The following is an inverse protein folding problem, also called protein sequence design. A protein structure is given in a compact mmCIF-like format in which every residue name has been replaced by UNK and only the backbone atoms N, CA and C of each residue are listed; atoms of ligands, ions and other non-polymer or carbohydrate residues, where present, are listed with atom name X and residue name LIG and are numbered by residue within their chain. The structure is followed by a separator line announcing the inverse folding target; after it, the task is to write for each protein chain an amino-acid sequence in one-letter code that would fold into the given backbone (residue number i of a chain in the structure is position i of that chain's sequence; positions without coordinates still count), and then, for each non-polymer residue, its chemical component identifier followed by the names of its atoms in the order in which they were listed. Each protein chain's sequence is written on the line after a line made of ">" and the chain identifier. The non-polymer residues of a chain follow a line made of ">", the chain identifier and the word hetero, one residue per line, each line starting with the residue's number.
data_IF_661155455433
#
_entry.id   IF_661155455433
#
_cell.length_a   1.000
_cell.length_b   1.000
_cell.length_c   1.000
_cell.angle_alpha   90.00
_cell.angle_beta   90.00
_cell.angle_gamma   90.00
#
_symmetry.space_group_name_H-M   'P 1'
#
loop_
_entity.id
_entity.type
_entity.pdbx_description
1 polymer ?
#
# COMPACT_ATOMS: atom_id res chain seq x y z
N UNK A 1 -11.49 16.48 -2.33
CA UNK A 1 -12.36 15.83 -1.43
C UNK A 1 -12.82 14.89 -2.10
N UNK A 2 -13.74 14.52 -3.33
CA UNK A 2 -14.44 13.28 -3.50
C UNK A 2 -13.47 12.26 -3.99
N UNK A 3 -11.99 12.68 -4.96
CA UNK A 3 -11.23 11.53 -5.15
C UNK A 3 -10.47 10.38 -3.78
N UNK A 4 -10.35 11.02 -2.86
CA UNK A 4 -10.06 10.38 -1.58
C UNK A 4 -11.17 9.37 -0.89
N UNK A 5 -12.69 9.86 -1.01
CA UNK A 5 -13.82 9.13 -0.44
C UNK A 5 -13.81 8.14 -1.78
N UNK A 6 -13.78 8.64 -2.96
CA UNK A 6 -14.47 7.22 -3.69
C UNK A 6 -13.09 6.05 -4.22
N UNK A 7 -12.24 6.45 -3.86
CA UNK A 7 -10.99 5.60 -3.84
C UNK A 7 -11.00 4.38 -2.37
N UNK A 8 -10.95 5.36 -1.80
CA UNK A 8 -11.29 4.94 -0.32
C UNK A 8 -12.36 3.35 -0.12
N UNK A 9 -13.40 3.91 -0.12
CA UNK A 9 -14.87 3.00 -0.41
C UNK A 9 -14.65 2.26 -1.33
N UNK A 10 -13.76 2.41 -2.95
CA UNK A 10 -14.22 1.11 -3.61
C UNK A 10 -13.25 -0.05 -3.07
N UNK A 11 -12.30 0.56 -1.86
CA UNK A 11 -11.14 -0.56 -0.82
C UNK A 11 -12.06 -1.33 -0.13
N UNK A 12 -12.76 -0.38 0.61
CA UNK A 12 -13.33 -0.78 1.59
C UNK A 12 -14.29 -2.00 1.85
N UNK A 13 -14.29 -2.62 3.09
CA UNK A 13 -14.68 -4.42 2.84
C UNK A 13 -13.59 -4.92 2.37
N UNK A 14 -12.40 -4.81 1.27
CA UNK A 14 -11.54 -5.85 0.53
C UNK A 14 -10.75 -6.41 1.78
N UNK A 15 -10.60 -7.50 1.74
CA UNK A 15 -9.70 -8.34 2.46
C UNK A 15 -9.03 -9.65 2.12
N UNK A 16 -7.32 -8.94 1.95
CA UNK A 16 -6.53 -9.97 1.23
C UNK A 16 -5.65 -9.72 2.14
N UNK A 17 -4.66 -10.71 2.38
CA UNK A 17 -3.30 -10.82 3.12
C UNK A 17 -1.66 -9.95 2.43
N UNK A 18 -2.18 -9.65 0.98
CA UNK A 18 -1.24 -8.63 0.16
C UNK A 18 -2.04 -6.96 0.28
N UNK A 19 -3.24 -6.97 1.03
CA UNK A 19 -3.76 -5.36 0.56
C UNK A 19 -3.68 -5.27 1.55
N UNK A 20 -3.21 -3.59 2.24
CA UNK A 20 -3.67 -2.92 3.62
C UNK A 20 -5.35 -2.55 3.57
N UNK A 21 -6.30 -2.97 4.58
CA UNK A 21 -7.33 -2.81 4.74
C UNK A 21 -7.69 -1.69 5.00
N UNK A 22 -9.03 -0.66 4.48
CA UNK A 22 -9.56 0.44 4.87
C UNK A 22 -10.24 -0.31 6.09
N UNK A 23 -9.87 0.16 7.39
CA UNK A 23 -10.86 -0.07 8.54
C UNK A 23 -12.29 1.18 8.38
N UNK A 24 -12.00 2.39 7.88
CA UNK A 24 -13.00 2.91 8.26
C UNK A 24 -12.81 4.32 7.21
N UNK A 25 -14.20 5.16 7.11
CA UNK A 25 -14.04 6.20 6.17
C UNK A 25 -14.80 7.32 7.34
N UNK A 26 -14.01 8.40 7.67
CA UNK A 26 -14.74 9.52 7.92
C UNK A 26 -15.11 10.80 7.44
N UNK A 27 -16.28 11.34 7.30
CA UNK A 27 -16.85 12.19 6.24
C UNK A 27 -17.84 13.18 7.72
N UNK A 28 -16.64 14.25 8.19
CA UNK A 28 -17.21 15.38 8.71
C UNK A 28 -17.73 16.67 7.86
N UNK A 29 -18.83 16.84 8.27
CA UNK A 29 -19.21 17.98 7.58
C UNK A 29 -18.53 19.79 7.82
N UNK A 30 -17.46 19.36 8.41
CA UNK A 30 -16.78 20.59 8.74
C UNK A 30 -14.98 20.21 9.04
N UNK A 31 -14.63 18.64 8.64
CA UNK A 31 -13.56 18.34 8.55
C UNK A 31 -12.92 17.83 7.49
N UNK A 32 -11.59 17.71 7.19
CA UNK A 32 -11.17 17.26 5.99
C UNK A 32 -11.35 15.70 6.00
N UNK A 33 -11.95 14.80 5.01
CA UNK A 33 -12.48 13.49 5.83
C UNK A 33 -10.78 12.46 5.10
N UNK A 34 -10.77 11.64 6.14
CA UNK A 34 -9.65 10.66 6.36
C UNK A 34 -9.82 9.45 6.14
N UNK A 35 -8.88 8.26 6.15
CA UNK A 35 -9.14 6.86 5.72
C UNK A 35 -8.32 6.39 7.46
N UNK A 36 -9.08 5.70 7.41
CA UNK A 36 -8.19 4.66 8.94
C UNK A 36 -7.90 3.36 8.35
N UNK A 37 -6.73 3.12 8.62
CA UNK A 37 -5.86 1.95 8.27
C UNK A 37 -5.45 1.61 9.76
N UNK A 38 -5.26 -0.61 9.46
CA UNK A 38 -4.54 -0.64 10.96
C UNK A 38 -2.95 0.10 10.82
N UNK A 39 -2.32 -0.11 12.33
CA UNK A 39 -1.12 0.62 12.46
C UNK A 39 -0.38 -0.70 12.26
N UNK A 40 0.58 -1.17 11.42
CA UNK A 40 1.37 -2.29 10.91
C UNK A 40 2.78 -2.19 11.42
N UNK A 41 3.42 -1.40 11.91
CA UNK A 41 4.77 -1.24 11.97
C UNK A 41 5.30 -1.05 10.74
N UNK A 42 4.74 -1.38 9.73
CA UNK A 42 5.32 -1.30 7.92
C UNK A 42 5.97 0.04 7.38
N UNK A 43 6.89 0.75 6.65
CA UNK A 43 7.04 1.43 6.32
C UNK A 43 6.79 1.90 4.90
N UNK A 44 6.58 2.95 4.00
CA UNK A 44 6.58 2.97 2.42
C UNK A 44 7.53 2.73 1.88
N UNK A 45 7.36 1.51 1.25
CA UNK A 45 8.02 0.71 0.39
C UNK A 45 9.23 1.67 -0.42
N UNK A 46 8.90 2.57 -1.04
CA UNK A 46 9.67 3.55 -2.02
C UNK A 46 10.48 4.02 -0.75
N UNK A 47 10.20 4.38 0.25
CA UNK A 47 11.92 5.18 1.16
C UNK A 47 11.87 3.63 1.73
N UNK A 48 12.06 2.41 1.80
CA UNK A 48 12.70 1.50 2.02
C UNK A 48 13.41 1.45 1.16
N UNK A 49 12.98 0.88 -0.31
CA UNK A 49 14.13 0.46 -1.32
C UNK A 49 14.80 1.64 -1.60
N UNK A 50 14.86 3.03 -1.15
CA UNK A 50 15.90 3.83 -1.34
C UNK A 50 16.77 4.03 -0.51
N UNK A 51 16.57 3.59 0.92
CA UNK A 51 17.71 3.24 2.44
C UNK A 51 18.06 2.18 1.91
N UNK A 52 17.71 0.88 1.20
CA UNK A 52 18.36 -0.12 1.03
C UNK A 52 19.21 0.40 -0.35
N UNK A 53 19.76 1.25 -0.69
CA UNK A 53 20.04 2.06 -1.77
C UNK A 53 21.26 2.90 -1.91
N UNK A 54 20.65 3.46 -0.39
CA UNK A 54 21.86 4.38 0.29
C UNK A 54 22.64 4.31 1.40
N UNK A 55 24.48 4.00 1.01
CA UNK A 55 24.66 3.49 2.14
C UNK A 55 25.23 4.08 2.99
N UNK A 56 24.59 5.48 3.33
CA UNK A 56 24.87 6.39 4.22
C UNK A 56 24.68 6.41 5.39
N UNK A 57 23.34 5.66 5.68
CA UNK A 57 23.31 5.87 7.33
C UNK A 57 22.83 4.15 7.80
N UNK A 58 24.07 3.83 8.17
CA UNK A 58 24.10 2.06 8.83
C UNK A 58 24.29 1.47 7.64
N UNK A 59 24.76 -0.16 8.13
CA UNK A 59 25.14 -1.35 7.21
C UNK A 59 23.70 -1.49 5.93
N UNK A 60 24.09 -1.06 4.92
CA UNK A 60 23.54 -1.11 3.72
C UNK A 60 22.75 -2.30 3.71
N UNK A 61 21.51 -3.21 4.08
CA UNK A 61 21.65 -4.15 3.70
C UNK A 61 21.02 -4.32 2.23
N UNK A 62 21.88 -4.65 1.86
CA UNK A 62 21.54 -5.41 0.09
C UNK A 62 20.68 -5.86 -0.32
N UNK A 63 19.92 -5.83 -0.74
CA UNK A 63 18.48 -6.44 -1.08
C UNK A 63 18.64 -7.68 -1.80
N UNK A 64 18.42 -8.89 -1.51
CA UNK A 64 18.91 -10.32 -2.54
C UNK A 64 17.56 -9.77 -3.49
N UNK A 65 17.90 -10.33 -4.99
CA UNK A 65 17.17 -10.88 -5.81
C UNK A 65 15.99 -11.65 -5.28
N UNK A 66 15.91 -12.42 -4.73
CA UNK A 66 14.87 -13.47 -4.38
C UNK A 66 13.79 -12.10 -3.22
N UNK A 67 14.76 -11.66 -2.14
CA UNK A 67 13.40 -10.80 -1.31
C UNK A 67 12.97 -9.53 -2.47
N UNK A 68 13.39 -9.14 -3.18
CA UNK A 68 13.04 -8.06 -4.05
C UNK A 68 11.64 -9.28 -5.28
N UNK A 69 11.77 -10.09 -5.49
CA UNK A 69 10.60 -10.75 -6.43
C UNK A 69 9.90 -11.64 -5.06
N UNK A 70 10.08 -11.45 -3.60
CA UNK A 70 9.16 -11.84 -3.37
C UNK A 70 7.98 -10.75 -2.95
N UNK A 71 8.99 -9.73 -2.65
CA UNK A 71 7.96 -8.21 -2.32
C UNK A 71 7.06 -7.88 -4.03
N UNK A 72 7.63 -8.72 -5.00
CA UNK A 72 7.13 -8.06 -6.37
C UNK A 72 5.68 -8.85 -6.72
N UNK A 73 5.96 -10.22 -5.86
CA UNK A 73 4.86 -11.31 -6.14
C UNK A 73 3.78 -11.32 -4.59
N UNK A 74 4.01 -10.37 -3.99
CA UNK A 74 3.31 -9.86 -2.71
C UNK A 74 2.28 -8.81 -3.65
N UNK A 75 2.39 -8.04 -4.26
CA UNK A 75 2.00 -7.19 -5.16
C UNK A 75 1.01 -7.44 -6.53
N UNK A 76 1.82 -8.36 -7.10
CA UNK A 76 0.84 -9.15 -8.18
C UNK A 76 -0.57 -9.58 -7.22
N UNK A 77 -0.02 -10.75 -6.29
CA UNK A 77 -1.28 -11.26 -5.53
C UNK A 77 -2.44 -10.31 -5.44
N UNK A 78 -2.11 -9.17 -4.77
CA UNK A 78 -2.59 -8.38 -4.10
C UNK A 78 -3.77 -7.46 -5.57
N UNK A 79 -2.89 -7.24 -6.55
CA UNK A 79 -4.07 -6.84 -7.70
C UNK A 79 -4.25 -7.50 -8.60
N UNK A 80 -3.58 -9.02 -8.19
CA UNK A 80 -5.15 -10.33 -8.56
C UNK A 80 -6.49 -10.62 -8.18
N UNK A 81 -6.05 -9.97 -6.81
CA UNK A 81 -7.32 -10.10 -5.67
C UNK A 81 -8.21 -8.88 -6.05
N UNK A 82 -7.95 -7.98 -6.57
CA UNK A 82 -8.51 -6.44 -6.81
C UNK A 82 -8.67 -6.76 -8.47
N UNK A 83 -8.66 -7.42 -9.44
CA UNK A 83 -9.04 -7.64 -10.38
C UNK A 83 -10.06 -8.55 -10.33
N UNK A 84 -9.96 -9.86 -9.39
CA UNK A 84 -11.28 -10.36 -9.12
C UNK A 84 -12.83 -10.23 -8.83
N UNK A 85 -12.07 -8.75 -8.15
CA UNK A 85 -13.28 -7.62 -7.66
C UNK A 85 -13.66 -7.03 -8.27
N UNK A 86 -13.40 -6.91 -9.93
CA UNK A 86 -13.08 -5.88 -11.01
C UNK A 86 -13.20 -4.63 -10.45
N UNK A 87 -12.10 -4.48 -9.44
CA UNK A 87 -11.42 -3.55 -9.49
C UNK A 87 -9.87 -3.27 -10.31
N UNK A 88 -9.83 -1.96 -10.71
CA UNK A 88 -8.45 -1.65 -11.43
C UNK A 88 -7.73 -0.96 -10.39
N UNK A 89 -6.57 -1.01 -10.03
CA UNK A 89 -5.65 -0.14 -8.99
C UNK A 89 -5.26 0.89 -9.43
N UNK A 90 -4.47 1.10 -10.42
CA UNK A 90 -4.47 2.27 -11.52
C UNK A 90 -3.21 3.26 -11.26
N UNK A 91 -2.90 2.69 -9.94
CA UNK A 91 -2.03 3.68 -9.37
C UNK A 91 -0.29 2.80 -8.79
N UNK A 92 -0.68 1.68 -9.38
CA UNK A 92 0.65 0.34 -9.29
C UNK A 92 1.63 0.80 -9.14
N UNK A 93 2.37 1.21 -7.74
CA UNK A 93 3.66 1.76 -7.49
C UNK A 93 4.37 1.30 -6.35
N UNK A 94 5.67 1.37 -6.03
CA UNK A 94 6.43 1.08 -4.57
C UNK A 94 5.89 2.15 -4.06
N UNK A 95 5.66 3.62 -4.02
CA UNK A 95 5.10 4.40 -3.37
C UNK A 95 3.83 4.38 -2.10
N UNK A 96 3.15 3.30 -3.02
CA UNK A 96 1.29 3.22 -2.56
C UNK A 96 1.57 1.48 -2.27
N UNK A 97 2.59 0.91 -1.56
CA UNK A 97 3.08 0.09 -0.76
C UNK A 97 3.84 -0.19 -0.01
N UNK A 98 3.09 -1.12 1.06
CA UNK A 98 3.81 -0.53 2.62
C UNK A 98 4.84 -1.84 3.03
#
# INVERSE_FOLDING_TARGET
>A
VALLLREGLALYGLSHPALLPVLGVSIEDRSAPFLLYPHTGYRNMKRFLLRCKQSSEGPPRALTTQEVVEMALQAAKGVQYLHRKRLVHRDLAARNCV
#
